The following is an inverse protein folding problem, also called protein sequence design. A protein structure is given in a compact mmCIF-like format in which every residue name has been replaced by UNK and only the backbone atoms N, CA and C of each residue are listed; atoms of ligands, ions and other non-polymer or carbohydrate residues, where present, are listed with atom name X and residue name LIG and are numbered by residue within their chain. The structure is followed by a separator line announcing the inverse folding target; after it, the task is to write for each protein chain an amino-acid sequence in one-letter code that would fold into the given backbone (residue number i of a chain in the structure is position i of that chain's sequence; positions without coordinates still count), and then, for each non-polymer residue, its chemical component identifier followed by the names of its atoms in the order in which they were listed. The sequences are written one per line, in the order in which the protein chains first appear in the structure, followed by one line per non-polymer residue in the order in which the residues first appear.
data_IF_905408736049
#
_entry.id   IF_905408736049
#
_cell.length_a   1.000
_cell.length_b   1.000
_cell.length_c   1.000
_cell.angle_alpha   90.00
_cell.angle_beta   90.00
_cell.angle_gamma   90.00
#
_symmetry.space_group_name_H-M   'P 1'
#
loop_
_entity.id
_entity.type
_entity.pdbx_description
1 polymer ?
#
# COMPACT_ATOMS: atom_id res chain seq x y z
N UNK A 1 11.29 10.91 11.92
CA UNK A 1 9.57 11.07 11.21
C UNK A 1 10.37 10.36 10.46
N UNK A 2 9.16 10.39 9.22
CA UNK A 2 9.63 9.61 8.25
C UNK A 2 8.92 9.81 6.60
N UNK A 3 9.39 9.80 5.63
CA UNK A 3 7.99 10.62 4.31
C UNK A 3 8.17 9.71 3.18
N UNK A 4 7.21 9.68 2.95
CA UNK A 4 6.84 8.95 2.01
C UNK A 4 6.00 9.89 0.72
N UNK A 5 6.12 9.35 -0.32
CA UNK A 5 6.39 10.39 -1.75
C UNK A 5 4.84 9.63 -2.25
N UNK A 6 3.75 10.67 -2.53
CA UNK A 6 2.48 10.07 -2.92
C UNK A 6 2.57 10.01 -4.68
N UNK A 7 3.18 9.27 -5.30
CA UNK A 7 3.55 9.25 -6.33
C UNK A 7 3.45 8.02 -7.15
N UNK A 8 3.34 7.46 -8.77
CA UNK A 8 3.86 6.44 -9.53
C UNK A 8 4.61 6.72 -10.37
N UNK A 9 4.96 8.13 -10.58
CA UNK A 9 6.26 8.69 -11.35
C UNK A 9 7.64 8.17 -10.89
N UNK A 10 7.99 7.11 -11.74
CA UNK A 10 9.43 6.43 -11.68
C UNK A 10 10.59 7.29 -11.53
N UNK A 11 10.27 8.41 -12.32
CA UNK A 11 11.44 9.34 -12.13
C UNK A 11 11.81 10.33 -10.96
N UNK A 12 10.46 10.90 -10.87
CA UNK A 12 10.06 11.63 -9.75
C UNK A 12 10.44 10.42 -8.38
N UNK A 13 10.07 9.56 -8.39
CA UNK A 13 10.45 8.60 -7.01
C UNK A 13 12.14 8.20 -7.06
N UNK A 14 12.84 8.19 -8.16
CA UNK A 14 14.38 8.22 -8.17
C UNK A 14 15.09 9.25 -7.79
N UNK A 15 14.61 10.29 -8.36
CA UNK A 15 15.06 12.13 -8.02
C UNK A 15 15.16 11.74 -6.06
N UNK A 16 13.93 11.59 -5.82
CA UNK A 16 13.97 12.14 -4.47
C UNK A 16 14.32 10.80 -3.28
N UNK A 17 14.86 9.45 -3.96
CA UNK A 17 15.40 8.67 -3.73
C UNK A 17 17.13 8.81 -3.58
N UNK A 18 17.31 8.93 -4.51
CA UNK A 18 18.75 9.74 -4.66
C UNK A 18 19.43 10.33 -3.71
N UNK A 19 18.08 11.56 -3.34
CA UNK A 19 18.58 12.82 -2.59
C UNK A 19 18.36 12.23 -1.08
N UNK A 20 17.91 11.05 -0.63
CA UNK A 20 17.81 10.10 0.59
C UNK A 20 17.07 10.80 1.22
N UNK A 21 15.83 11.28 0.32
CA UNK A 21 14.58 11.63 1.27
C UNK A 21 13.78 10.87 1.19
N UNK A 22 13.22 9.64 0.81
CA UNK A 22 12.45 8.99 0.97
C UNK A 22 12.77 7.47 1.41
N UNK A 23 11.68 7.27 2.57
CA UNK A 23 11.56 6.00 3.65
C UNK A 23 10.41 5.09 2.89
N UNK A 24 9.68 5.56 1.93
CA UNK A 24 8.53 4.66 1.21
C UNK A 24 7.81 5.36 0.35
N UNK A 25 6.98 4.71 -0.08
CA UNK A 25 5.83 5.20 -1.61
C UNK A 25 4.52 5.33 -1.17
N UNK A 26 3.38 5.92 -1.51
CA UNK A 26 2.23 5.38 -1.59
C UNK A 26 1.78 5.55 -2.92
N UNK A 27 0.85 4.91 -3.65
CA UNK A 27 0.19 4.85 -4.87
C UNK A 27 -1.45 4.43 -4.71
N UNK A 28 -2.08 4.88 -5.76
CA UNK A 28 -3.35 3.85 -5.42
C UNK A 28 -3.53 3.73 -6.84
N UNK A 29 -4.62 3.61 -7.57
CA UNK A 29 -4.87 2.87 -8.85
C UNK A 29 -4.78 3.90 -10.06
N UNK A 30 -5.73 5.06 -9.38
CA UNK A 30 -5.67 6.38 -10.20
C UNK A 30 -4.12 6.99 -10.44
N UNK A 31 -3.33 6.83 -10.04
CA UNK A 31 -1.67 7.32 -9.73
C UNK A 31 -1.27 5.85 -10.81
N UNK A 32 -1.11 5.04 -10.39
CA UNK A 32 -0.68 4.08 -11.57
C UNK A 32 -1.31 4.31 -13.24
N UNK A 33 -2.46 4.23 -12.84
CA UNK A 33 -3.42 4.42 -14.59
C UNK A 33 -2.59 6.05 -15.09
N UNK A 34 -2.04 6.71 -14.08
CA UNK A 34 -2.15 8.35 -14.78
C UNK A 34 -0.36 7.88 -15.58
N UNK A 35 0.95 7.14 -14.97
CA UNK A 35 2.16 7.01 -15.11
C UNK A 35 1.97 5.92 -16.39
N UNK A 36 0.84 5.29 -16.93
CA UNK A 36 0.77 4.51 -18.47
C UNK A 36 0.83 2.93 -17.97
N UNK A 37 1.50 2.62 -17.20
CA UNK A 37 1.79 1.27 -16.46
C UNK A 37 0.86 0.09 -15.94
N UNK A 38 1.07 -1.21 -15.97
CA UNK A 38 0.32 -2.20 -15.09
C UNK A 38 0.97 -1.95 -13.97
N UNK A 39 -0.36 -2.09 -12.78
CA UNK A 39 0.13 -2.02 -11.55
C UNK A 39 1.59 -3.51 -11.13
N UNK A 40 1.23 -4.19 -11.29
CA UNK A 40 2.57 -5.20 -11.19
C UNK A 40 3.80 -4.53 -11.64
N UNK A 41 3.69 -4.35 -12.85
CA UNK A 41 4.88 -3.55 -13.12
C UNK A 41 5.87 -2.67 -12.87
N UNK A 42 4.86 -1.68 -12.61
CA UNK A 42 5.42 -0.27 -12.26
C UNK A 42 5.43 -0.60 -10.46
N UNK A 43 4.51 -1.11 -9.57
CA UNK A 43 5.02 -1.78 -8.37
C UNK A 43 6.03 -2.27 -7.89
N UNK A 44 6.54 -3.13 -8.69
CA UNK A 44 8.13 -3.93 -8.83
C UNK A 44 9.16 -2.67 -9.11
N UNK A 45 9.36 -1.98 -10.37
CA UNK A 45 10.14 -0.71 -10.40
C UNK A 45 10.14 0.50 -8.99
N UNK A 46 9.07 0.28 -8.63
CA UNK A 46 9.13 1.44 -7.43
C UNK A 46 10.07 0.61 -6.38
N UNK A 47 9.52 -0.45 -6.19
CA UNK A 47 9.85 -1.10 -4.64
C UNK A 47 11.67 -1.14 -5.22
N UNK A 48 11.99 -1.42 -6.30
CA UNK A 48 13.54 -1.91 -6.74
C UNK A 48 14.39 -0.65 -6.20
N UNK A 49 13.94 0.40 -6.56
CA UNK A 49 14.36 1.98 -6.16
C UNK A 49 14.12 2.04 -4.61
N UNK A 50 13.05 1.81 -3.97
CA UNK A 50 12.42 2.08 -2.66
C UNK A 50 12.97 0.98 -1.86
N UNK A 51 13.70 1.47 -1.02
CA UNK A 51 13.80 -0.04 0.09
C UNK A 51 12.96 -0.10 1.16
N UNK A 52 12.61 0.86 1.20
CA UNK A 52 11.07 1.19 2.29
C UNK A 52 9.38 0.65 1.74
N UNK A 53 8.71 0.69 2.74
CA UNK A 53 7.37 0.63 2.59
C UNK A 53 7.00 1.06 1.14
N UNK A 54 6.22 0.16 0.47
CA UNK A 54 5.89 -0.08 -1.19
C UNK A 54 4.00 0.14 -0.76
N UNK A 55 2.91 1.15 -0.40
CA UNK A 55 1.34 1.28 -0.63
C UNK A 55 1.09 0.86 -1.57
N UNK A 56 0.30 -0.69 -2.19
CA UNK A 56 -0.36 -0.86 -3.32
C UNK A 56 -1.65 -0.81 -2.97
N UNK A 57 -2.28 -0.60 -3.57
CA UNK A 57 -4.17 -0.42 -3.56
C UNK A 57 -4.79 -1.75 -3.97
N UNK A 58 -5.85 -2.71 -3.04
CA UNK A 58 -6.45 -3.54 -3.85
C UNK A 58 -7.39 -2.70 -4.11
N UNK A 59 -8.43 -3.03 -5.22
CA UNK A 59 -9.84 -2.31 -5.93
C UNK A 59 -10.63 -3.16 -5.68
N UNK A 60 -10.62 -4.39 -5.22
CA UNK A 60 -12.18 -5.12 -4.98
C UNK A 60 -12.98 -4.23 -3.35
N UNK A 61 -13.57 -4.62 -3.14
CA UNK A 61 -14.73 -3.95 -2.27
C UNK A 61 -14.93 -5.01 -0.60
N UNK A 62 -15.14 -6.23 -1.23
CA UNK A 62 -15.45 -7.43 -0.67
C UNK A 62 -14.43 -8.30 -0.29
N UNK A 63 -14.56 -9.05 1.17
CA UNK A 63 -13.02 -9.68 1.50
C UNK A 63 -12.56 -10.47 0.40
N UNK A 64 -13.54 -11.38 0.06
CA UNK A 64 -13.23 -12.38 -0.95
C UNK A 64 -11.99 -12.20 -1.89
N UNK A 65 -12.52 -11.21 -2.56
CA UNK A 65 -11.62 -10.77 -3.74
C UNK A 65 -10.62 -9.77 -3.33
N UNK A 66 -10.69 -8.99 -2.25
CA UNK A 66 -9.84 -8.22 -1.59
C UNK A 66 -8.70 -9.36 -1.45
N UNK A 67 -8.71 -10.26 -0.60
CA UNK A 67 -7.82 -11.15 -0.25
C UNK A 67 -7.41 -11.70 -1.92
N UNK A 68 -7.48 -12.24 -2.89
CA UNK A 68 -7.10 -12.30 -3.98
C UNK A 68 -6.30 -11.17 -4.54
N UNK A 69 -6.91 -10.18 -4.60
CA UNK A 69 -5.83 -8.94 -5.09
C UNK A 69 -4.43 -8.89 -3.89
N UNK A 70 -4.79 -8.96 -2.94
CA UNK A 70 -3.58 -8.96 -1.87
C UNK A 70 -2.77 -9.82 -2.00
N UNK A 71 -2.56 -11.05 -2.72
CA UNK A 71 -1.94 -12.14 -2.54
C UNK A 71 -1.24 -11.85 -3.40
N UNK A 72 -1.70 -11.28 -4.86
CA UNK A 72 -1.29 -10.84 -6.24
C UNK A 72 -0.19 -9.93 -5.79
N UNK A 73 -0.83 -8.41 -5.35
CA UNK A 73 0.49 -7.28 -4.88
C UNK A 73 1.08 -8.48 -4.02
N UNK A 74 1.15 -8.86 -2.72
CA UNK A 74 2.30 -9.37 -2.05
C UNK A 74 3.02 -10.17 -2.80
N UNK A 75 2.92 -10.84 -3.75
CA UNK A 75 3.95 -11.52 -4.72
C UNK A 75 4.51 -10.52 -5.53
N UNK A 76 4.53 -9.27 -5.45
CA UNK A 76 5.42 -8.56 -6.27
C UNK A 76 6.85 -7.99 -6.13
N UNK A 77 7.12 -7.89 -4.46
CA UNK A 77 8.20 -7.56 -3.80
C UNK A 77 7.58 -7.54 -2.29
N UNK A 78 8.89 -8.08 -1.61
CA UNK A 78 8.89 -8.53 -0.04
C UNK A 78 8.47 -7.17 0.60
N UNK A 79 8.67 -6.07 0.14
CA UNK A 79 8.20 -4.59 0.63
C UNK A 79 6.96 -3.77 0.14
N UNK A 80 6.02 -4.69 -0.34
CA UNK A 80 4.84 -4.37 -0.47
C UNK A 80 4.21 -4.27 0.67
N UNK A 81 3.32 -3.08 0.97
CA UNK A 81 2.60 -2.78 2.15
C UNK A 81 1.09 -2.97 1.48
N UNK A 82 0.30 -4.10 1.50
CA UNK A 82 -0.86 -3.70 1.25
C UNK A 82 -1.99 -2.87 1.49
N UNK A 83 -2.55 -2.21 0.74
CA UNK A 83 -3.64 -0.87 0.95
C UNK A 83 -4.70 -1.45 1.02
N UNK A 84 -5.28 -0.88 1.56
CA UNK A 84 -7.00 -1.33 1.83
C UNK A 84 -7.67 -0.47 2.26
N UNK A 85 -9.09 -0.55 2.21
CA UNK A 85 -10.14 0.74 2.59
C UNK A 85 -10.42 0.47 3.96
N UNK A 86 -10.72 1.88 4.61
CA UNK A 86 -11.35 1.67 5.83
C UNK A 86 -12.83 0.81 5.93
N UNK A 87 -13.29 -0.68 5.71
CA UNK A 87 -14.50 -0.55 5.85
C UNK A 87 -14.58 -1.92 6.61
N UNK A 88 -15.56 -2.70 6.77
CA UNK A 88 -15.68 -3.82 7.73
C UNK A 88 -14.85 -5.02 6.99
N UNK A 89 -15.06 -5.09 6.09
CA UNK A 89 -14.13 -6.51 5.07
C UNK A 89 -13.44 -5.64 4.90
N UNK A 90 -12.26 -4.63 4.98
CA UNK A 90 -11.32 -4.52 4.94
C UNK A 90 -10.76 -4.50 6.52
N UNK A 91 -10.90 -4.06 7.18
CA UNK A 91 -10.27 -4.15 8.84
C UNK A 91 -10.52 -6.04 8.70
N UNK A 92 -11.37 -6.40 8.44
CA UNK A 92 -11.18 -8.17 8.36
C UNK A 92 -9.75 -8.72 7.15
N UNK A 93 -9.64 -8.02 6.04
CA UNK A 93 -8.84 -8.48 5.36
C UNK A 93 -7.28 -7.95 6.18
N UNK A 94 -7.59 -6.84 6.83
CA UNK A 94 -6.45 -6.48 7.40
C UNK A 94 -5.69 -7.21 8.90
N UNK A 95 -6.49 -7.90 8.99
CA UNK A 95 -6.39 -8.35 10.57
C UNK A 95 -5.74 -9.84 9.53
N UNK A 96 -6.08 -10.64 8.53
CA UNK A 96 -5.81 -11.65 8.11
C UNK A 96 -4.16 -11.55 7.51
N UNK A 97 -4.54 -10.77 6.78
CA UNK A 97 -2.85 -10.21 5.81
C UNK A 97 -1.88 -9.78 6.96
N UNK A 98 -2.06 -9.17 8.30
CA UNK A 98 -1.43 -9.21 9.43
C UNK A 98 -0.76 -10.49 10.28
N UNK A 99 -2.18 -11.08 9.94
CA UNK A 99 -1.51 -12.50 10.62
C UNK A 99 -0.61 -13.65 9.88
N UNK A 100 -0.35 -13.14 8.46
CA UNK A 100 0.45 -13.55 7.66
C UNK A 100 2.17 -12.73 7.41
N UNK A 101 2.32 -11.91 8.57
CA UNK A 101 3.01 -10.88 8.80
C UNK A 101 3.47 -9.65 7.43
N UNK A 102 2.60 -9.99 6.85
CA UNK A 102 2.60 -8.82 5.77
C UNK A 102 2.64 -7.29 5.80
N UNK A 103 2.97 -6.70 5.73
CA UNK A 103 2.48 -5.07 5.95
C UNK A 103 1.25 -4.54 5.66
N UNK A 104 0.49 -3.56 6.51
CA UNK A 104 -1.05 -3.67 5.74
C UNK A 104 -1.07 -1.67 5.76
N UNK A 105 -1.31 -0.87 5.06
CA UNK A 105 -1.91 0.14 4.95
C UNK A 105 -3.42 0.59 5.36
N UNK A 106 -4.20 1.04 6.03
CA UNK A 106 -5.36 1.19 5.89
C UNK A 106 -5.71 2.79 5.30
N UNK A 107 -6.54 2.44 4.55
CA UNK A 107 -6.83 4.17 3.95
C UNK A 107 -7.65 4.50 4.34
N UNK A 108 -8.14 5.76 3.67
CA UNK A 108 -9.42 6.28 3.85
C UNK A 108 -9.94 6.66 5.23
N UNK A 109 -9.52 7.03 6.13
CA UNK A 109 -9.55 7.14 7.71
C UNK A 109 -9.90 9.09 7.42
N UNK A 110 -11.58 8.98 8.34
CA UNK A 110 -11.81 10.64 8.57
C UNK A 110 -11.88 11.08 9.82
N UNK A 111 -12.05 9.31 10.52
CA UNK A 111 -12.40 9.99 12.40
C UNK A 111 -11.03 9.21 13.21
N UNK A 112 -11.04 9.80 14.23
CA UNK A 112 -9.97 9.12 15.31
C UNK A 112 -10.55 7.81 15.60
N UNK A 113 -12.03 7.61 15.27
CA UNK A 113 -12.35 6.75 15.92
C UNK A 113 -12.36 5.30 14.61
N UNK A 114 -12.60 5.58 13.96
CA UNK A 114 -11.60 4.47 12.62
C UNK A 114 -10.88 4.08 12.80
N UNK A 115 -9.68 5.07 13.10
CA UNK A 115 -8.20 5.11 12.91
C UNK A 115 -7.93 3.93 14.35
N UNK A 116 -8.89 4.45 15.63
CA UNK A 116 -8.50 3.19 16.29
C UNK A 116 -9.07 1.88 16.07
N UNK A 117 -10.08 1.58 14.81
CA UNK A 117 -10.86 0.27 14.24
C UNK A 117 -9.02 -0.28 13.72
N UNK A 118 -8.94 0.39 12.85
CA UNK A 118 -7.88 0.05 12.09
C UNK A 118 -6.80 -0.71 13.10
N UNK A 119 -6.02 0.13 13.92
CA UNK A 119 -5.16 -0.08 14.93
C UNK A 119 -5.30 -1.34 15.54
N UNK A 120 -6.65 -1.73 15.57
CA UNK A 120 -7.22 -2.62 16.99
C UNK A 120 -7.03 -3.89 15.95
N UNK A 121 -7.19 -3.96 14.05
CA UNK A 121 -7.08 -4.40 13.15
C UNK A 121 -5.47 -5.00 13.29
N UNK A 122 -4.76 -4.30 13.38
CA UNK A 122 -3.27 -4.46 13.37
C UNK A 122 -2.63 -4.09 12.43
N UNK A 123 -3.24 -3.07 11.59
CA UNK A 123 -2.66 -2.42 10.68
C UNK A 123 -1.14 -1.66 11.30
N UNK A 124 -0.46 -1.86 9.73
CA UNK A 124 0.99 -1.58 10.25
C UNK A 124 0.86 -0.01 9.97
N UNK A 125 0.07 0.77 8.86
CA UNK A 125 -0.24 2.34 8.72
C UNK A 125 -1.90 2.74 8.74
N UNK A 126 -2.12 3.63 9.30
CA UNK A 126 -3.48 4.51 9.36
C UNK A 126 -3.55 6.18 9.74
#
# INVERSE_FOLDING_TARGET
MKFFVDTADVKEIRELNDLGLLDGVTTNPSLILKSGGKIADVTREICEIVKGPVSAEVVATEYTDMMAEAKILARIADNVCIKVPLTLDGLRACKDIRSEGRMVNVTLCFSATQALLAAKAGASFI
#
